data_IF_813350445158
#
_entry.id   IF_813350445158
#
_cell.length_a   1.000
_cell.length_b   1.000
_cell.length_c   1.000
_cell.angle_alpha   90.00
_cell.angle_beta   90.00
_cell.angle_gamma   90.00
#
_symmetry.space_group_name_H-M   'P 1'
#
loop_
_entity.id
_entity.type
_entity.pdbx_description
1 polymer ?
#
# COMPACT_ATOMS: atom_id res chain seq x y z
N UNK A 1 -1.01 25.68 7.90
CA UNK A 1 -2.31 25.25 7.51
C UNK A 1 -2.42 25.07 5.75
N UNK A 2 -2.20 23.57 5.23
CA UNK A 2 -1.39 23.42 3.21
C UNK A 2 -2.34 23.44 2.61
N UNK A 3 -3.83 22.83 3.02
CA UNK A 3 -5.09 22.31 2.41
C UNK A 3 -6.01 23.55 2.40
N UNK A 4 -6.54 23.73 1.48
CA UNK A 4 -7.63 24.99 1.18
C UNK A 4 -9.32 23.79 1.39
N UNK A 5 -10.38 24.66 1.44
CA UNK A 5 -11.77 23.93 1.52
C UNK A 5 -11.49 23.16 0.40
N UNK A 6 -11.69 23.77 -1.02
CA UNK A 6 -11.45 23.14 -2.36
C UNK A 6 -10.99 21.16 -2.31
N UNK A 7 -9.45 21.56 -1.75
CA UNK A 7 -8.12 20.14 -1.71
C UNK A 7 -9.41 19.37 -0.82
N UNK A 8 -10.09 19.86 0.27
CA UNK A 8 -10.91 18.98 1.44
C UNK A 8 -12.26 18.46 0.71
N UNK A 9 -12.60 19.35 0.07
CA UNK A 9 -14.07 18.62 -0.51
C UNK A 9 -13.73 17.56 -1.68
N UNK A 10 -12.56 17.69 -2.46
CA UNK A 10 -11.97 16.82 -3.49
C UNK A 10 -11.48 15.73 -2.93
N UNK A 11 -11.46 15.57 -1.88
CA UNK A 11 -10.92 14.76 -0.79
C UNK A 11 -11.99 13.73 -0.41
N UNK A 12 -12.82 14.07 -0.04
CA UNK A 12 -14.62 13.91 0.80
C UNK A 12 -15.25 13.28 -0.81
N UNK A 13 -15.04 13.58 -2.05
CA UNK A 13 -15.89 13.31 -3.00
C UNK A 13 -15.15 11.82 -3.22
N UNK A 14 -13.86 11.44 -3.10
CA UNK A 14 -13.47 10.48 -3.56
C UNK A 14 -13.93 9.34 -2.66
N UNK A 15 -13.96 8.33 -3.84
CA UNK A 15 -15.27 6.81 -3.62
C UNK A 15 -14.56 5.61 -2.46
N UNK A 16 -14.67 5.20 -1.48
CA UNK A 16 -14.02 4.17 -0.86
C UNK A 16 -13.17 3.18 -1.47
N UNK A 17 -13.82 2.61 -2.74
CA UNK A 17 -13.64 1.83 -3.70
C UNK A 17 -14.04 2.56 -5.47
N UNK A 18 -14.04 1.14 -5.68
CA UNK A 18 -14.27 1.42 -7.62
C UNK A 18 -13.60 0.26 -8.17
N UNK A 19 -14.61 0.21 -9.13
CA UNK A 19 -14.55 -1.14 -10.54
C UNK A 19 -14.00 0.00 -11.99
N UNK A 20 -12.80 -0.55 -11.97
CA UNK A 20 -12.47 0.06 -13.36
C UNK A 20 -12.75 -0.97 -14.99
N UNK A 21 -13.62 -0.59 -15.38
CA UNK A 21 -13.85 -1.22 -16.76
C UNK A 21 -14.45 -2.73 -16.76
N UNK A 22 -14.89 -2.57 -15.71
CA UNK A 22 -15.56 -4.00 -15.00
C UNK A 22 -14.73 -5.34 -14.67
N UNK A 23 -13.38 -5.13 -14.61
CA UNK A 23 -12.58 -6.40 -14.52
C UNK A 23 -11.77 -6.00 -13.31
N UNK A 24 -11.18 -4.95 -12.72
CA UNK A 24 -10.66 -4.52 -11.92
C UNK A 24 -10.96 -3.86 -10.69
N UNK A 25 -11.16 -4.50 -9.44
CA UNK A 25 -11.65 -3.95 -8.12
C UNK A 25 -10.14 -2.93 -6.99
N UNK A 26 -10.48 -1.92 -6.91
CA UNK A 26 -9.48 -0.70 -6.18
C UNK A 26 -10.03 -0.56 -4.89
N UNK A 27 -9.70 -0.52 -4.05
CA UNK A 27 -9.52 -0.08 -2.09
C UNK A 27 -7.97 0.44 -1.95
N UNK A 28 -8.31 1.05 -0.94
CA UNK A 28 -6.98 1.54 -0.41
C UNK A 28 -6.49 0.48 0.36
N UNK A 29 -7.43 0.11 1.66
CA UNK A 29 -6.90 -1.22 2.30
C UNK A 29 -7.50 -2.49 2.11
N UNK A 30 -8.66 -2.50 2.34
CA UNK A 30 -9.92 -4.14 2.42
C UNK A 30 -10.93 -3.49 1.83
N UNK A 31 -11.69 -3.91 1.44
CA UNK A 31 -13.35 -3.75 1.02
C UNK A 31 -14.33 -3.40 1.96
N UNK A 32 -13.38 -3.72 3.22
CA UNK A 32 -15.13 -3.30 4.34
C UNK A 32 -14.25 -2.25 5.34
N UNK A 33 -12.97 -1.91 5.40
CA UNK A 33 -11.97 -1.44 6.05
C UNK A 33 -10.79 -0.85 5.94
N UNK A 34 -10.29 0.52 5.96
CA UNK A 34 -9.49 1.15 5.22
C UNK A 34 -8.48 1.31 6.14
N UNK A 35 -8.64 0.92 7.27
CA UNK A 35 -6.55 0.68 8.15
C UNK A 35 -6.42 -0.92 8.56
N UNK A 36 -7.09 -2.05 7.74
CA UNK A 36 -6.36 -3.36 7.91
C UNK A 36 -5.33 -3.78 6.33
N UNK A 37 -4.39 -4.45 6.99
CA UNK A 37 -3.55 -5.01 6.53
C UNK A 37 -4.13 -6.15 5.49
N UNK A 38 -4.59 -5.93 4.37
CA UNK A 38 -4.86 -7.20 3.52
C UNK A 38 -4.18 -8.40 3.51
N UNK A 39 -2.96 -7.76 3.10
CA UNK A 39 -1.62 -8.84 2.21
C UNK A 39 -0.61 -9.58 4.10
N UNK A 40 -0.77 -8.97 4.14
CA UNK A 40 0.23 -8.63 5.75
C UNK A 40 -0.28 -8.98 7.19
N UNK A 41 -0.15 -9.17 8.19
CA UNK A 41 -0.61 -9.54 9.78
C UNK A 41 0.81 -9.24 9.97
N UNK A 42 0.45 -8.58 11.38
CA UNK A 42 1.24 -8.38 12.82
C UNK A 42 1.30 -8.90 13.75
N UNK A 43 2.35 -9.68 14.27
CA UNK A 43 2.63 -10.73 15.58
C UNK A 43 2.61 -9.66 16.66
N UNK A 44 2.32 -10.16 17.68
CA UNK A 44 2.00 -9.21 18.82
C UNK A 44 3.55 -9.02 19.62
N UNK A 45 4.84 -9.50 18.99
CA UNK A 45 5.92 -9.01 19.23
C UNK A 45 6.27 -7.61 18.01
N UNK A 46 5.18 -7.25 17.18
CA UNK A 46 5.54 -5.95 16.10
C UNK A 46 6.20 -6.90 14.57
N UNK A 47 6.24 -8.01 14.76
CA UNK A 47 7.02 -8.11 13.11
C UNK A 47 5.52 -8.41 12.06
N UNK A 48 6.06 -7.68 10.96
CA UNK A 48 4.83 -7.84 10.03
C UNK A 48 5.52 -8.90 9.07
N UNK A 49 4.26 -9.82 8.76
CA UNK A 49 4.75 -10.76 7.73
C UNK A 49 3.45 -11.28 6.74
N UNK A 50 3.71 -11.97 5.85
CA UNK A 50 2.61 -12.41 4.52
C UNK A 50 1.48 -13.24 5.41
N UNK A 51 0.34 -12.33 5.50
CA UNK A 51 -1.09 -13.46 5.93
C UNK A 51 -0.99 -14.64 5.30
N UNK A 52 -1.64 -15.81 5.86
CA UNK A 52 -2.38 -17.11 5.55
C UNK A 52 -3.48 -16.25 4.47
N UNK A 53 -3.10 -17.48 3.51
CA UNK A 53 -3.76 -17.45 1.67
C UNK A 53 -5.24 -17.62 1.69
N UNK A 54 -5.72 -18.18 3.24
CA UNK A 54 -7.12 -18.35 3.45
C UNK A 54 -7.42 -16.92 3.93
N UNK A 55 -7.21 -16.45 4.83
CA UNK A 55 -6.80 -15.31 5.51
C UNK A 55 -7.12 -13.52 4.65
N UNK A 56 -6.32 -13.98 3.58
CA UNK A 56 -6.20 -13.15 2.46
C UNK A 56 -7.45 -13.34 1.74
N UNK A 57 -7.51 -14.88 1.39
CA UNK A 57 -9.15 -15.17 0.17
C UNK A 57 -9.99 -14.40 0.95
N UNK A 58 -10.37 -14.95 2.33
CA UNK A 58 -11.37 -14.69 3.11
C UNK A 58 -11.95 -12.73 2.54
N UNK A 59 -10.98 -12.14 3.18
CA UNK A 59 -10.88 -10.88 2.99
C UNK A 59 -11.67 -9.71 1.43
N UNK A 60 -11.63 -11.07 0.64
CA UNK A 60 -11.54 -11.12 -1.03
C UNK A 60 -13.29 -11.32 -1.23
N UNK A 61 -14.08 -12.11 0.04
CA UNK A 61 -15.16 -12.32 -0.22
C UNK A 61 -16.48 -11.52 -1.09
N UNK A 62 -16.72 -12.26 -1.99
CA UNK A 62 -18.00 -11.16 -2.69
C UNK A 62 -17.19 -10.55 -3.96
N UNK A 63 -15.98 -10.41 -4.33
CA UNK A 63 -15.25 -10.06 -5.74
C UNK A 63 -14.55 -10.52 -6.31
N UNK A 64 -15.89 -10.90 -7.46
CA UNK A 64 -15.55 -11.50 -8.42
C UNK A 64 -15.11 -11.40 -9.78
N UNK A 65 -13.95 -10.30 -9.54
CA UNK A 65 -12.95 -9.84 -10.27
C UNK A 65 -11.89 -10.03 -10.47
N UNK A 66 -11.38 -10.50 -11.57
CA UNK A 66 -9.82 -11.29 -11.69
C UNK A 66 -8.54 -10.20 -11.00
N UNK A 67 -9.01 -9.03 -10.98
CA UNK A 67 -7.85 -8.14 -10.63
C UNK A 67 -7.89 -7.81 -9.10
N UNK A 68 -7.49 -7.44 -7.98
CA UNK A 68 -7.76 -6.97 -6.90
C UNK A 68 -6.71 -6.00 -6.83
N UNK A 69 -6.92 -4.34 -6.53
CA UNK A 69 -5.55 -3.53 -5.89
C UNK A 69 -6.11 -3.30 -5.09
N UNK A 70 -5.30 -3.39 -4.15
CA UNK A 70 -4.77 -2.20 -2.60
C UNK A 70 -3.46 -1.58 -2.12
N UNK A 71 -3.59 -0.82 -1.50
CA UNK A 71 -2.34 -0.65 -0.65
C UNK A 71 -2.22 -0.36 0.36
N UNK A 72 -2.34 0.83 1.38
CA UNK A 72 -1.89 0.71 2.66
C UNK A 72 -0.83 0.45 3.07
N UNK A 73 0.09 -0.70 2.91
CA UNK A 73 0.81 -1.43 4.06
C UNK A 73 2.21 -1.22 3.54
N UNK A 74 2.13 -0.25 1.82
CA UNK A 74 3.52 -0.17 1.33
C UNK A 74 4.60 -0.99 0.77
N UNK A 75 3.91 -1.88 1.42
CA UNK A 75 4.72 -3.24 0.86
C UNK A 75 4.52 -3.62 -0.56
N UNK A 76 5.59 -3.50 -1.60
CA UNK A 76 5.04 -4.40 -2.92
C UNK A 76 5.06 -5.86 -3.12
N UNK A 77 3.58 -6.34 -3.47
CA UNK A 77 3.42 -7.35 -2.78
C UNK A 77 1.67 -8.00 -3.97
N UNK A 78 2.37 -9.27 -4.84
CA UNK A 78 1.21 -9.96 -5.13
C UNK A 78 0.93 -11.39 -4.84
N UNK A 79 -0.50 -11.77 -5.00
CA UNK A 79 -1.09 -12.99 -4.32
C UNK A 79 -1.85 -13.59 -5.26
N UNK A 80 -1.34 -14.17 -5.64
CA UNK A 80 -2.83 -15.50 -6.33
C UNK A 80 -3.40 -16.23 -5.73
N UNK A 81 -4.69 -16.08 -5.67
CA UNK A 81 -5.67 -17.18 -4.85
C UNK A 81 -6.10 -18.61 -5.67
N UNK A 82 -6.80 -19.36 -4.94
CA UNK A 82 -7.01 -20.58 -5.63
C UNK A 82 -7.88 -20.92 -7.03
N UNK A 83 -8.68 -19.14 -6.71
CA UNK A 83 -9.61 -19.93 -7.83
C UNK A 83 -9.34 -18.47 -8.83
N UNK A 84 -7.42 -18.30 -9.36
CA UNK A 84 -6.82 -17.09 -9.86
C UNK A 84 -7.20 -16.17 -9.75
N UNK A 85 -7.81 -15.05 -9.13
CA UNK A 85 -7.78 -14.10 -8.86
C UNK A 85 -6.78 -13.45 -8.34
N UNK A 86 -5.91 -12.19 -9.06
CA UNK A 86 -4.56 -11.65 -8.48
C UNK A 86 -5.39 -10.41 -7.63
N UNK A 87 -4.50 -10.27 -6.41
CA UNK A 87 -4.26 -9.04 -5.77
C UNK A 87 -3.27 -8.33 -5.46
N UNK A 88 -2.69 -7.25 -5.52
CA UNK A 88 -1.71 -6.67 -6.32
C UNK A 88 -1.73 -4.86 -5.19
N UNK A 89 -0.38 -5.31 -4.14
CA UNK A 89 0.24 -4.11 -3.65
C UNK A 89 0.90 -3.49 -4.34
N UNK A 90 1.49 -2.21 -5.14
CA UNK A 90 2.07 -2.00 -5.78
C UNK A 90 3.16 -1.05 -4.83
N UNK A 91 3.15 -1.20 -3.78
CA UNK A 91 4.07 -0.30 -2.37
C UNK A 91 3.48 1.04 -2.43
N UNK A 92 4.68 1.54 -1.87
CA UNK A 92 4.33 3.26 -1.92
C UNK A 92 5.31 4.02 -2.85
N UNK A 93 4.39 5.42 -3.09
CA UNK A 93 5.22 6.29 -4.16
C UNK A 93 6.02 7.31 -2.88
N UNK A 94 5.82 7.27 -1.96
CA UNK A 94 6.36 8.35 -1.08
C UNK A 94 6.67 7.85 0.36
N UNK A 95 6.33 6.91 0.66
CA UNK A 95 6.08 6.65 2.17
C UNK A 95 6.81 4.99 2.26
N UNK A 96 8.27 4.98 2.47
CA UNK A 96 9.32 3.47 2.41
C UNK A 96 9.20 3.07 3.81
N UNK A 97 9.07 3.66 4.64
CA UNK A 97 8.98 3.63 5.87
C UNK A 97 7.97 4.08 6.92
N UNK A 98 7.48 3.41 7.83
CA UNK A 98 6.46 4.10 8.88
C UNK A 98 6.12 3.05 9.98
N UNK A 99 5.80 3.36 11.40
CA UNK A 99 5.24 2.71 12.40
C UNK A 99 3.97 3.05 12.54
N UNK A 100 3.10 2.49 13.57
CA UNK A 100 1.93 2.19 13.64
C UNK A 100 1.18 1.66 14.99
N UNK A 101 0.36 2.26 15.45
CA UNK A 101 0.13 1.56 16.84
C UNK A 101 -0.49 0.27 16.85
N UNK A 102 -1.82 0.14 15.81
CA UNK A 102 -2.53 -0.97 15.50
C UNK A 102 -2.16 -2.14 14.75
N UNK A 103 -2.67 -3.24 14.83
CA UNK A 103 -3.32 -4.27 16.03
C UNK A 103 -2.57 -4.05 17.63
N UNK A 104 -0.81 -3.69 17.06
CA UNK A 104 -0.08 -3.53 17.92
C UNK A 104 1.24 -2.53 17.44
N UNK A 105 1.83 -2.34 18.56
CA UNK A 105 3.17 -1.68 17.76
C UNK A 105 4.26 -2.14 16.93
N UNK A 106 4.20 -1.71 15.45
CA UNK A 106 5.68 -2.20 14.40
C UNK A 106 5.72 -1.25 13.94
N UNK A 107 6.41 -1.45 13.10
CA UNK A 107 7.51 -1.18 11.73
C UNK A 107 6.86 -1.65 10.51
N UNK A 108 6.67 -0.53 9.01
CA UNK A 108 6.88 -1.39 8.11
C UNK A 108 7.76 -0.57 7.46
N UNK A 109 8.85 -1.23 6.97
CA UNK A 109 10.53 -1.12 6.46
C UNK A 109 10.64 -1.60 4.80
N UNK A 110 10.27 -0.95 4.47
CA UNK A 110 10.56 -1.59 2.45
C UNK A 110 12.21 -1.68 2.28
N UNK A 111 13.16 -1.35 3.38
CA UNK A 111 14.48 -1.37 3.03
C UNK A 111 15.37 -0.55 2.33
N UNK A 112 14.51 0.50 1.13
CA UNK A 112 15.11 1.46 0.70
C UNK A 112 14.19 2.88 0.47
N UNK A 113 14.78 3.70 -0.12
CA UNK A 113 14.13 4.62 -0.09
C UNK A 113 13.40 5.36 -1.55
N UNK A 114 13.75 4.18 -2.16
CA UNK A 114 13.18 4.62 -3.59
C UNK A 114 11.59 4.29 -4.18
N UNK A 115 10.89 4.91 -4.55
CA UNK A 115 9.85 5.39 -5.01
C UNK A 115 9.03 3.97 -5.66
N UNK A 116 7.80 3.28 -5.08
CA UNK A 116 7.34 2.04 -5.41
C UNK A 116 5.97 1.97 -6.58
N UNK A 117 5.88 1.25 -7.47
CA UNK A 117 5.02 1.11 -8.20
C UNK A 117 4.68 -0.23 -8.81
N UNK A 118 3.60 -0.33 -9.60
CA UNK A 118 3.45 -1.64 -10.27
C UNK A 118 2.88 -1.10 -11.80
N UNK A 119 3.32 -2.13 -12.56
CA UNK A 119 2.86 -2.20 -14.01
C UNK A 119 1.99 -3.19 -14.05
N UNK A 120 0.85 -3.21 -14.88
CA UNK A 120 -0.27 -4.56 -14.64
C UNK A 120 -0.23 -4.51 -16.31
N UNK A 121 -0.90 -5.65 -16.58
CA UNK A 121 -1.26 -6.26 -18.06
C UNK A 121 -1.58 -7.24 -17.90
N UNK A 122 -2.84 -7.27 -18.98
CA UNK A 122 -4.15 -8.23 -19.46
C UNK A 122 -3.49 -8.62 -20.55
N UNK A 123 -2.74 -9.95 -20.54
CA UNK A 123 -2.41 -10.89 -21.88
C UNK A 123 -3.61 -12.12 -21.75
N UNK A 124 -3.40 -12.86 -22.89
CA UNK A 124 -4.08 -14.18 -23.30
C UNK A 124 -3.71 -14.91 -22.51
N UNK A 125 -3.09 -14.69 -21.57
CA UNK A 125 -2.51 -16.25 -20.57
C UNK A 125 -2.75 -15.61 -18.71
N UNK A 126 -3.89 -13.86 -18.94
CA UNK A 126 -4.36 -13.67 -17.74
C UNK A 126 -3.02 -12.32 -17.54
N UNK A 127 -3.57 -12.17 -16.41
CA UNK A 127 -2.78 -10.49 -15.40
C UNK A 127 -1.24 -11.22 -15.25
N UNK A 128 -0.46 -10.24 -15.44
CA UNK A 128 0.83 -10.47 -15.06
C UNK A 128 0.81 -9.09 -14.62
N UNK A 129 2.44 -8.63 -13.85
CA UNK A 129 2.62 -7.61 -13.07
C UNK A 129 3.74 -7.47 -13.44
N UNK A 130 4.49 -6.34 -13.21
CA UNK A 130 5.75 -6.14 -12.55
C UNK A 130 6.34 -5.68 -11.62
N UNK A 131 6.59 -5.16 -10.55
CA UNK A 131 7.06 -3.53 -9.77
C UNK A 131 7.84 -3.20 -10.14
N UNK A 132 8.01 -1.83 -9.86
CA UNK A 132 8.90 -0.63 -10.15
C UNK A 132 9.51 0.00 -9.10
N UNK A 133 10.59 0.21 -8.78
CA UNK A 133 11.43 1.00 -7.66
C UNK A 133 12.07 2.50 -8.65
N UNK A 134 11.62 3.63 -8.38
CA UNK A 134 12.60 4.83 -9.16
C UNK A 134 12.91 5.60 -8.04
N UNK A 135 14.24 5.94 -8.01
CA UNK A 135 14.99 6.82 -7.94
C UNK A 135 14.35 8.48 -7.81
N UNK A 136 14.66 8.83 -6.62
CA UNK A 136 13.88 10.76 -6.88
C UNK A 136 15.22 11.09 -5.48
N UNK A 137 14.79 12.49 -5.91
CA UNK A 137 15.94 13.18 -4.37
C UNK A 137 14.92 12.89 -3.39
N UNK A 138 15.35 11.88 -2.25
CA UNK A 138 14.46 11.53 -1.49
C UNK A 138 15.25 11.91 -0.48
N UNK A 139 16.54 12.60 -0.20
CA UNK A 139 16.96 13.50 0.74
C UNK A 139 16.62 15.18 1.05
N UNK A 140 16.37 15.25 -0.70
CA UNK A 140 15.39 16.76 -0.14
C UNK A 140 14.27 16.70 0.28
N UNK A 141 13.58 15.35 0.43
CA UNK A 141 12.46 15.14 0.83
C UNK A 141 12.61 15.03 2.38
N UNK A 142 13.52 14.47 2.51
CA UNK A 142 13.92 13.97 3.92
C UNK A 142 14.24 15.27 4.67
N UNK A 143 15.15 15.72 4.14
CA UNK A 143 15.45 17.45 5.09
C UNK A 143 14.10 18.78 4.94
N UNK A 144 13.32 18.62 4.04
CA UNK A 144 12.00 18.80 3.88
C UNK A 144 10.88 18.58 5.43
N UNK A 145 11.03 17.11 5.74
CA UNK A 145 10.38 16.50 6.75
C UNK A 145 11.07 17.17 7.77
N UNK A 146 12.43 16.93 8.19
CA UNK A 146 12.92 17.28 9.13
C UNK A 146 12.95 19.17 9.47
N UNK A 147 13.01 19.93 8.11
CA UNK A 147 12.93 21.04 8.88
C UNK A 147 11.34 21.72 9.36
N UNK A 148 9.98 20.61 8.70
CA UNK A 148 9.07 20.82 9.20
C UNK A 148 8.81 19.91 10.95
N UNK A 149 9.56 19.40 11.46
CA UNK A 149 9.89 18.51 12.62
C UNK A 149 9.01 17.02 12.65
N UNK A 150 9.20 16.71 11.30
CA UNK A 150 9.06 15.19 11.37
C UNK A 150 10.40 14.32 11.26
N UNK A 151 10.52 13.88 12.20
CA UNK A 151 11.66 13.43 12.25
C UNK A 151 11.64 11.34 11.85
N UNK A 152 10.33 10.97 12.05
CA UNK A 152 9.95 9.90 11.41
C UNK A 152 9.71 9.90 10.19
N UNK A 153 9.16 11.06 9.14
CA UNK A 153 9.18 11.02 8.19
C UNK A 153 10.71 11.31 7.13
N UNK A 154 11.65 11.84 8.16
CA UNK A 154 13.12 12.37 7.32
C UNK A 154 13.92 10.89 7.48
N UNK A 155 13.72 10.30 8.74
CA UNK A 155 14.46 8.45 8.76
C UNK A 155 13.85 7.78 7.65
N UNK A 156 12.64 7.70 7.12
CA UNK A 156 11.68 7.01 6.38
C UNK A 156 12.14 7.05 4.72
N UNK A 157 11.98 8.25 4.89
CA UNK A 157 12.22 9.04 3.06
C UNK A 157 14.20 8.91 3.19
N UNK A 158 14.83 9.20 3.94
CA UNK A 158 16.07 9.00 3.72
C UNK A 158 16.58 7.67 3.52
N UNK A 159 16.34 6.53 4.12
CA UNK A 159 16.47 5.33 4.22
C UNK A 159 15.82 3.99 3.86
N UNK A 160 14.32 4.52 4.22
CA UNK A 160 13.74 3.06 3.91
C UNK A 160 13.32 2.08 5.54
N UNK A 161 13.82 3.07 6.78
CA UNK A 161 13.59 2.46 7.54
C UNK A 161 13.28 3.36 8.86
N UNK A 162 12.46 2.88 9.89
CA UNK A 162 11.74 3.78 11.20
C UNK A 162 13.31 3.76 12.21
N UNK A 163 13.63 4.95 12.21
CA UNK A 163 14.80 5.05 13.13
C UNK A 163 14.55 6.28 14.14
#
# INVERSE_FOLDING_TARGET
>A
RQLTPSHLDWLRSLPFDSVYRGEVYLCHATPKDDNLYWLESVSPEGHVFLKPIEAIAALAEGIDLPLILCGHSHLPRAVRLSDGRLIVNPGSVGCAAYDDELPCYHKVEVGHPLASYAILENTAAGWIWQFRTVAYDHMAMSALAAERGRADWASALATGWVR
#
